data_IF_805693454582
#
_entry.id   IF_805693454582
#
_cell.length_a   1.000
_cell.length_b   1.000
_cell.length_c   1.000
_cell.angle_alpha   90.00
_cell.angle_beta   90.00
_cell.angle_gamma   90.00
#
_symmetry.space_group_name_H-M   'P 1'
#
loop_
_entity.id
_entity.type
_entity.pdbx_description
1 polymer ?
#
# COMPACT_ATOMS: atom_id res chain seq x y z
N UNK A 1 22.35 -1.27 5.01
CA UNK A 1 21.27 -1.22 4.14
C UNK A 1 21.59 -0.41 3.05
N UNK A 2 21.38 -0.51 1.66
CA UNK A 2 21.32 -0.43 0.38
C UNK A 2 20.55 0.55 -0.07
N UNK A 3 20.73 1.84 -0.50
CA UNK A 3 19.85 2.77 -1.18
C UNK A 3 20.10 2.51 -2.77
N UNK A 4 18.68 2.53 -3.29
CA UNK A 4 18.72 2.83 -4.63
C UNK A 4 17.98 3.74 -4.84
N UNK A 5 18.37 4.81 -5.80
CA UNK A 5 18.12 6.25 -6.04
C UNK A 5 17.32 6.08 -7.40
N UNK A 6 15.77 5.81 -8.32
CA UNK A 6 15.12 6.06 -9.58
C UNK A 6 15.73 7.40 -9.73
N UNK A 7 16.31 7.83 -10.34
CA UNK A 7 16.46 9.29 -11.48
C UNK A 7 15.33 9.91 -12.36
N UNK A 8 15.05 8.68 -12.78
CA UNK A 8 14.06 9.01 -14.06
C UNK A 8 12.72 7.92 -13.73
N UNK A 9 11.27 9.09 -13.34
CA UNK A 9 10.56 7.99 -13.06
C UNK A 9 9.63 7.34 -14.33
N UNK A 10 10.22 7.61 -15.49
CA UNK A 10 9.99 6.58 -16.61
C UNK A 10 10.81 5.29 -16.42
N UNK A 11 11.92 5.26 -16.25
CA UNK A 11 12.77 4.34 -16.03
C UNK A 11 12.49 2.93 -14.75
N UNK A 12 11.46 3.60 -13.92
CA UNK A 12 10.96 2.68 -12.87
C UNK A 12 11.36 1.13 -12.88
N UNK A 13 10.53 0.97 -13.92
CA UNK A 13 9.99 -0.43 -14.24
C UNK A 13 11.39 -1.56 -14.78
N UNK A 14 12.59 -0.98 -14.95
CA UNK A 14 13.96 -0.88 -15.49
C UNK A 14 14.95 -1.36 -14.37
N UNK A 15 14.52 -0.23 -13.03
CA UNK A 15 15.00 -0.16 -12.04
C UNK A 15 14.89 -0.93 -10.94
N UNK A 16 13.27 -1.62 -11.10
CA UNK A 16 12.61 -2.20 -10.34
C UNK A 16 13.30 -3.87 -10.34
N UNK A 17 13.22 -4.10 -11.82
CA UNK A 17 14.01 -5.98 -12.27
C UNK A 17 15.41 -5.53 -12.13
N UNK A 18 16.38 -4.36 -12.02
CA UNK A 18 17.56 -4.59 -11.67
C UNK A 18 17.98 -4.64 -10.30
N UNK A 19 17.24 -4.10 -9.31
CA UNK A 19 17.37 -3.37 -7.89
C UNK A 19 16.70 -4.53 -7.26
N UNK A 20 15.28 -4.86 -7.30
CA UNK A 20 14.67 -5.82 -6.84
C UNK A 20 14.13 -5.74 -5.36
N UNK A 21 13.66 -4.40 -4.88
CA UNK A 21 13.73 -4.00 -4.09
C UNK A 21 13.13 -4.56 -2.61
N UNK A 22 13.54 -5.01 -1.42
CA UNK A 22 12.70 -5.62 -0.50
C UNK A 22 12.16 -4.49 0.31
N UNK A 23 12.38 -2.82 0.13
CA UNK A 23 11.40 -2.14 0.77
C UNK A 23 11.19 -0.80 -0.74
N UNK A 24 10.18 -0.32 -0.78
CA UNK A 24 9.81 0.56 -1.63
C UNK A 24 8.46 1.43 -1.18
N UNK A 25 8.84 2.89 -1.30
CA UNK A 25 7.93 3.47 -1.24
C UNK A 25 7.09 3.76 -2.51
N UNK A 26 6.06 4.29 -2.16
CA UNK A 26 5.19 4.37 -3.82
C UNK A 26 4.09 5.38 -3.38
N UNK A 27 3.86 5.63 -4.47
CA UNK A 27 2.39 6.42 -4.81
C UNK A 27 1.23 5.52 -5.50
N UNK A 28 -0.02 5.80 -5.39
CA UNK A 28 -1.27 5.02 -5.43
C UNK A 28 -0.59 4.65 -7.31
N UNK A 29 -0.80 5.63 -7.90
CA UNK A 29 -0.53 5.68 -9.80
C UNK A 29 0.34 4.70 -10.09
N UNK A 30 1.41 4.15 -9.61
CA UNK A 30 2.27 3.00 -9.33
C UNK A 30 1.24 1.60 -9.43
N UNK A 31 0.80 1.55 -8.82
CA UNK A 31 -0.49 0.46 -8.75
C UNK A 31 -1.50 0.44 -9.65
N UNK A 32 -2.27 1.33 -9.65
CA UNK A 32 -2.63 1.19 -10.96
C UNK A 32 -1.93 0.70 -12.02
N UNK A 33 -0.94 1.26 -12.28
CA UNK A 33 -0.24 0.44 -13.36
C UNK A 33 -0.07 -0.95 -13.33
N UNK A 34 0.28 -1.48 -12.27
CA UNK A 34 0.59 -2.80 -11.77
C UNK A 34 -0.19 -3.55 -12.10
N UNK A 35 -1.76 -3.02 -11.50
CA UNK A 35 -2.80 -3.31 -11.60
C UNK A 35 -3.50 -3.50 -12.94
N UNK A 36 -3.94 -2.60 -13.98
CA UNK A 36 -4.58 -2.38 -15.59
C UNK A 36 -3.59 -3.58 -16.23
N UNK A 37 -1.78 -3.64 -15.98
CA UNK A 37 -1.13 -4.85 -16.67
C UNK A 37 -1.51 -6.08 -16.34
N UNK A 38 -1.80 -6.38 -15.17
CA UNK A 38 -1.84 -7.34 -14.75
C UNK A 38 -3.05 -7.99 -15.50
N UNK A 39 -4.25 -7.21 -15.31
CA UNK A 39 -5.32 -7.13 -15.70
C UNK A 39 -5.62 -7.46 -17.19
N UNK A 40 -4.99 -7.36 -18.24
CA UNK A 40 -4.61 -7.17 -19.58
C UNK A 40 -3.90 -8.58 -19.54
N UNK A 41 -2.93 -8.81 -18.83
CA UNK A 41 -2.18 -10.30 -19.18
C UNK A 41 -3.28 -11.25 -19.04
N UNK A 42 -4.16 -11.16 -17.57
CA UNK A 42 -4.90 -12.04 -17.74
C UNK A 42 -6.05 -11.95 -18.92
N UNK A 43 -6.40 -11.32 -19.02
CA UNK A 43 -7.30 -10.65 -20.26
C UNK A 43 -6.88 -11.43 -21.87
N UNK A 44 -5.29 -11.49 -21.84
CA UNK A 44 -4.92 -11.85 -23.25
C UNK A 44 -4.52 -13.35 -23.12
N UNK A 45 -4.64 -13.91 -21.63
CA UNK A 45 -4.38 -15.23 -21.54
C UNK A 45 -5.16 -16.59 -22.21
N UNK A 46 -4.80 -17.68 -22.16
CA UNK A 46 -5.74 -18.41 -22.76
C UNK A 46 -6.88 -19.01 -21.62
N UNK A 47 -8.11 -19.25 -21.80
CA UNK A 47 -9.28 -19.36 -21.03
C UNK A 47 -8.74 -20.49 -20.02
N UNK A 48 -8.33 -21.63 -19.93
CA UNK A 48 -7.70 -22.35 -18.90
C UNK A 48 -6.91 -21.76 -17.71
N UNK A 49 -5.99 -21.11 -18.31
CA UNK A 49 -5.06 -19.66 -18.01
C UNK A 49 -5.81 -18.62 -17.15
N UNK A 50 -6.86 -18.25 -17.35
CA UNK A 50 -7.50 -17.23 -16.90
C UNK A 50 -8.29 -17.76 -15.57
N UNK A 51 -8.90 -18.99 -15.82
CA UNK A 51 -9.68 -19.52 -14.46
C UNK A 51 -8.58 -19.97 -13.24
N UNK A 52 -6.92 -20.28 -13.99
CA UNK A 52 -6.52 -20.30 -12.73
C UNK A 52 -6.11 -19.05 -11.88
N UNK A 53 -5.43 -18.08 -12.84
CA UNK A 53 -5.52 -16.44 -12.33
C UNK A 53 -6.53 -16.37 -11.46
N UNK A 54 -8.12 -16.08 -11.93
CA UNK A 54 -9.15 -15.93 -11.02
C UNK A 54 -9.38 -16.96 -9.99
N UNK A 55 -8.86 -18.04 -9.88
CA UNK A 55 -9.23 -18.72 -8.71
C UNK A 55 -7.80 -18.40 -7.54
N UNK A 56 -6.94 -17.89 -8.25
CA UNK A 56 -5.74 -17.48 -7.44
C UNK A 56 -5.98 -16.17 -6.91
N UNK A 57 -6.72 -15.35 -7.32
CA UNK A 57 -7.03 -14.15 -7.05
C UNK A 57 -8.12 -14.29 -5.59
N UNK A 58 -9.42 -15.30 -6.37
CA UNK A 58 -9.97 -15.58 -5.54
C UNK A 58 -9.50 -16.43 -4.02
N UNK A 59 -9.09 -16.95 -4.29
CA UNK A 59 -8.08 -17.99 -3.26
C UNK A 59 -6.97 -16.78 -2.39
N UNK A 60 -6.85 -16.17 -2.36
CA UNK A 60 -5.69 -14.82 -1.99
C UNK A 60 -6.84 -14.00 -1.50
N UNK A 61 -7.65 -13.24 -2.24
CA UNK A 61 -8.78 -13.11 -1.36
C UNK A 61 -9.39 -13.66 -0.63
N UNK A 62 -9.94 -14.41 -0.38
CA UNK A 62 -10.28 -14.87 1.03
C UNK A 62 -9.20 -15.22 1.87
N UNK A 63 -8.26 -16.09 1.91
CA UNK A 63 -6.62 -15.94 2.73
C UNK A 63 -6.54 -14.82 3.35
N UNK A 64 -6.46 -13.82 2.65
CA UNK A 64 -5.96 -11.93 3.10
C UNK A 64 -6.69 -11.58 3.65
N UNK A 65 -8.47 -11.56 3.37
CA UNK A 65 -9.40 -10.26 3.87
C UNK A 65 -10.14 -10.58 4.95
N UNK A 66 -10.53 -12.26 4.62
CA UNK A 66 -10.46 -12.93 6.06
C UNK A 66 -10.12 -13.62 7.07
N UNK A 67 -8.71 -13.84 7.11
CA UNK A 67 -8.09 -14.43 8.20
C UNK A 67 -6.68 -13.58 8.32
N UNK A 68 -5.52 -13.68 7.19
CA UNK A 68 -4.38 -12.51 7.92
C UNK A 68 -4.59 -11.52 7.80
N UNK A 69 -6.19 -10.71 7.45
CA UNK A 69 -5.97 -9.10 8.42
C UNK A 69 -6.69 -9.25 9.64
N UNK A 70 -7.30 -10.43 9.94
CA UNK A 70 -7.95 -10.27 10.98
C UNK A 70 -7.05 -10.96 12.21
N UNK A 71 -5.85 -11.51 11.84
CA UNK A 71 -5.66 -12.29 12.75
C UNK A 71 -5.52 -13.62 13.19
N UNK A 72 -6.84 -13.99 12.32
CA UNK A 72 -6.74 -15.47 12.51
C UNK A 72 -6.64 -16.51 11.76
N UNK A 73 -7.00 -17.37 12.11
CA UNK A 73 -6.33 -18.83 11.45
C UNK A 73 -7.25 -19.33 10.54
N UNK A 74 -6.64 -19.58 9.33
CA UNK A 74 -7.06 -19.37 7.85
C UNK A 74 -7.21 -21.45 8.07
N UNK A 75 -8.47 -22.21 7.29
CA UNK A 75 -8.75 -23.78 7.14
C UNK A 75 -7.44 -24.32 6.30
N UNK A 76 -6.85 -25.28 7.05
CA UNK A 76 -5.72 -25.86 6.49
C UNK A 76 -5.31 -26.07 4.47
N UNK A 77 -6.84 -26.19 4.47
CA UNK A 77 -6.80 -26.55 2.73
C UNK A 77 -6.61 -25.23 2.08
N UNK A 78 -7.25 -24.08 2.64
CA UNK A 78 -7.14 -22.55 1.78
C UNK A 78 -5.67 -22.35 2.14
N UNK A 79 -4.98 -22.54 3.01
CA UNK A 79 -3.69 -21.82 3.20
C UNK A 79 -2.76 -22.54 2.60
N UNK A 80 -2.76 -24.30 2.35
CA UNK A 80 -1.85 -24.93 1.20
C UNK A 80 -1.98 -24.06 -0.16
N UNK A 81 -3.24 -23.72 -0.59
CA UNK A 81 -3.92 -23.26 -1.73
C UNK A 81 -3.18 -22.17 -2.19
N UNK A 82 -3.31 -21.34 -0.73
CA UNK A 82 -2.30 -20.35 -1.15
C UNK A 82 -1.03 -20.32 -1.13
N UNK A 83 -0.50 -20.85 -0.02
CA UNK A 83 1.07 -21.43 -0.56
C UNK A 83 1.60 -21.87 -1.84
N UNK A 84 0.67 -22.89 -2.70
CA UNK A 84 0.74 -23.02 -3.78
C UNK A 84 1.01 -21.56 -4.88
N UNK A 85 -0.26 -21.06 -4.66
CA UNK A 85 -0.52 -19.48 -5.19
C UNK A 85 0.72 -18.63 -5.07
N UNK A 86 1.27 -18.72 -4.15
CA UNK A 86 2.47 -18.05 -3.77
C UNK A 86 3.62 -17.98 -4.49
N UNK A 87 3.81 -19.08 -4.47
CA UNK A 87 5.17 -19.94 -5.53
C UNK A 87 5.48 -19.78 -6.71
N UNK A 88 3.73 -20.00 -7.71
CA UNK A 88 3.38 -19.99 -8.99
C UNK A 88 2.73 -18.51 -9.35
N UNK A 89 1.75 -18.02 -8.52
CA UNK A 89 1.01 -17.04 -9.96
C UNK A 89 1.69 -15.69 -9.06
N UNK A 90 1.58 -15.66 -8.03
CA UNK A 90 1.68 -14.07 -7.33
C UNK A 90 3.34 -13.95 -7.29
N UNK A 91 4.07 -15.30 -7.20
CA UNK A 91 6.04 -15.26 -7.52
C UNK A 91 6.36 -14.95 -9.13
N UNK A 92 5.26 -14.96 -9.54
CA UNK A 92 5.11 -14.88 -11.27
C UNK A 92 5.08 -13.13 -11.10
N UNK A 93 3.86 -12.85 -10.83
CA UNK A 93 3.65 -11.81 -10.79
C UNK A 93 4.72 -10.43 -10.15
N UNK A 94 4.61 -10.93 -9.13
CA UNK A 94 6.07 -10.35 -8.37
C UNK A 94 7.13 -10.25 -9.20
N UNK A 95 7.60 -11.01 -9.85
CA UNK A 95 8.88 -11.05 -10.19
C UNK A 95 8.82 -10.28 -11.80
N UNK A 96 7.78 -10.16 -12.17
CA UNK A 96 7.75 -9.77 -13.39
C UNK A 96 7.48 -7.96 -12.96
N UNK A 97 7.07 -7.45 -12.10
CA UNK A 97 6.93 -6.20 -11.85
C UNK A 97 8.57 -6.16 -11.25
N UNK A 98 9.53 -7.09 -11.23
CA UNK A 98 10.16 -7.12 -9.96
C UNK A 98 10.57 -6.41 -8.42
N UNK A 99 9.96 -6.83 -7.74
CA UNK A 99 9.37 -6.65 -6.42
C UNK A 99 9.07 -7.90 -5.66
N UNK A 100 9.97 -9.41 -6.04
CA UNK A 100 9.55 -10.46 -5.26
C UNK A 100 10.26 -10.78 -4.48
N UNK A 101 11.19 -9.78 -4.26
CA UNK A 101 11.77 -9.71 -2.82
C UNK A 101 11.01 -8.49 -1.48
N UNK A 102 10.12 -7.94 -1.95
CA UNK A 102 9.66 -7.10 -1.26
C UNK A 102 8.86 -7.42 0.05
N UNK A 103 9.09 -7.14 0.72
CA UNK A 103 8.78 -7.32 2.93
C UNK A 103 7.48 -6.29 2.78
N UNK A 104 7.65 -5.23 2.11
CA UNK A 104 6.14 -4.20 2.72
C UNK A 104 6.70 -2.37 1.35
N UNK A 105 5.63 -1.94 1.15
CA UNK A 105 5.07 -1.62 0.08
C UNK A 105 4.41 -0.38 0.69
N UNK A 106 4.94 0.53 1.69
CA UNK A 106 4.47 2.14 1.81
C UNK A 106 3.15 2.90 0.74
N UNK A 107 2.49 3.40 1.06
CA UNK A 107 1.77 3.82 -0.29
C UNK A 107 0.66 4.93 0.33
N UNK A 108 1.39 6.21 -0.53
CA UNK A 108 0.55 7.71 0.23
C UNK A 108 0.60 8.38 -1.06
N UNK A 109 0.08 9.66 -0.41
CA UNK A 109 0.38 10.84 -1.14
C UNK A 109 -0.78 10.89 -2.14
N UNK A 110 -1.77 10.16 -2.14
CA UNK A 110 -3.39 10.46 -2.91
C UNK A 110 -4.19 9.02 -2.68
N UNK A 111 -5.33 9.13 -2.59
CA UNK A 111 -5.78 8.42 -2.47
C UNK A 111 -5.76 6.72 -3.18
N UNK A 112 -5.92 5.58 -2.50
CA UNK A 112 -5.82 4.58 -3.32
C UNK A 112 -7.27 4.13 -3.67
N UNK A 113 -7.58 3.09 -4.63
CA UNK A 113 -8.64 2.60 -5.01
C UNK A 113 -8.85 1.74 -3.59
N UNK A 114 -9.88 1.26 -3.12
CA UNK A 114 -10.25 -0.09 -2.88
C UNK A 114 -10.20 -1.59 -3.51
N UNK A 115 -10.97 -1.13 -3.89
CA UNK A 115 -10.31 -2.08 -5.70
C UNK A 115 -8.80 -2.70 -5.74
N UNK A 116 -8.07 -1.58 -6.16
CA UNK A 116 -6.92 -2.05 -5.94
C UNK A 116 -5.64 -2.24 -4.75
N UNK A 117 -6.03 -1.72 -3.79
CA UNK A 117 -5.48 -2.18 -2.47
C UNK A 117 -6.11 -3.93 -2.62
N UNK A 118 -7.65 -4.46 -2.52
CA UNK A 118 -7.94 -5.97 -2.63
C UNK A 118 -7.30 -6.16 -3.56
N UNK A 119 -7.09 -6.09 -4.44
CA UNK A 119 -6.58 -6.83 -5.49
C UNK A 119 -5.36 -7.22 -5.15
N UNK A 120 -4.22 -6.60 -4.99
CA UNK A 120 -3.07 -6.05 -4.51
C UNK A 120 -2.55 -7.55 -3.24
N UNK A 121 -3.27 -6.89 -2.07
CA UNK A 121 -3.02 -7.70 -0.87
C UNK A 121 -3.87 -9.17 -0.92
N UNK A 122 -4.75 -9.52 -1.82
CA UNK A 122 -5.14 -10.81 -2.55
C UNK A 122 -3.96 -11.62 -3.33
N UNK A 123 -3.22 -10.68 -4.34
CA UNK A 123 -2.08 -11.72 -4.75
C UNK A 123 -0.67 -11.15 -4.17
N UNK A 124 -0.82 -10.82 -2.59
CA UNK A 124 -0.23 -11.39 -1.84
C UNK A 124 1.18 -9.76 -1.82
N UNK A 125 0.96 -8.60 -2.56
CA UNK A 125 1.31 -7.79 -2.71
C UNK A 125 1.28 -6.77 -1.09
N UNK A 126 2.35 -6.84 -0.15
CA UNK A 126 1.96 -6.67 0.74
C UNK A 126 2.52 -5.16 1.00
N UNK A 127 1.04 -4.19 0.46
CA UNK A 127 1.25 -2.92 0.84
C UNK A 127 0.62 -2.56 2.26
N UNK A 128 1.23 -1.42 2.46
CA UNK A 128 1.17 -0.57 3.76
C UNK A 128 0.38 0.69 3.59
N UNK A 129 -1.04 1.25 3.09
CA UNK A 129 -1.41 1.97 2.79
C UNK A 129 -1.37 3.18 3.76
N UNK A 130 -1.32 4.26 4.12
CA UNK A 130 -1.54 5.57 5.18
C UNK A 130 -1.39 6.96 4.83
N UNK A 131 -1.88 7.84 5.32
CA UNK A 131 -2.06 9.20 5.19
C UNK A 131 -1.26 10.02 6.02
N UNK A 132 -0.44 11.17 5.11
CA UNK A 132 0.09 12.43 6.17
C UNK A 132 0.26 13.10 5.09
N UNK A 133 1.19 14.00 5.63
CA UNK A 133 1.85 15.37 5.09
C UNK A 133 2.85 15.75 5.00
N UNK A 134 3.87 16.64 4.64
CA UNK A 134 4.98 17.32 4.62
C UNK A 134 5.11 17.83 5.67
N UNK A 135 3.81 18.34 6.40
CA UNK A 135 3.80 19.24 7.46
C UNK A 135 3.48 18.39 9.02
N UNK A 136 3.23 16.87 8.55
CA UNK A 136 3.35 16.08 9.71
C UNK A 136 4.82 14.69 9.67
N UNK A 137 5.91 15.37 8.77
CA UNK A 137 6.79 14.45 8.52
C UNK A 137 6.73 12.83 8.14
N UNK A 138 5.90 12.90 7.81
CA UNK A 138 5.10 12.12 6.60
C UNK A 138 3.69 11.40 7.69
N UNK A 139 4.28 9.92 8.17
CA UNK A 139 2.62 9.66 8.50
C UNK A 139 2.16 9.64 9.69
N UNK A 140 0.83 10.33 9.37
CA UNK A 140 -0.15 10.55 10.65
C UNK A 140 -0.74 8.93 11.01
N UNK A 141 -1.33 8.08 10.10
CA UNK A 141 -2.03 6.62 10.44
C UNK A 141 -1.22 6.03 9.38
N UNK A 142 -1.61 4.10 8.95
CA UNK A 142 -1.47 3.63 8.10
C UNK A 142 -2.27 2.28 8.90
N UNK A 143 -1.95 1.51 7.52
CA UNK A 143 -2.38 0.09 8.11
C UNK A 143 -1.64 -0.21 8.89
N UNK A 144 -2.09 -1.23 10.09
CA UNK A 144 -1.31 -1.99 10.88
C UNK A 144 -0.78 -3.10 10.48
N UNK A 145 -0.24 -4.41 10.99
CA UNK A 145 0.11 -5.72 10.50
C UNK A 145 -1.35 -6.28 10.21
N UNK A 146 -1.93 -6.31 11.55
CA UNK A 146 -3.71 -7.37 11.14
C UNK A 146 -4.67 -5.89 11.96
N UNK A 147 -5.32 -6.24 11.71
CA UNK A 147 -6.59 -5.26 12.58
C UNK A 147 -7.04 -3.85 11.78
N UNK A 148 -6.80 -3.59 10.37
CA UNK A 148 -7.22 -2.44 9.92
C UNK A 148 -8.43 -3.11 8.70
N UNK A 149 -8.86 -2.06 8.50
CA UNK A 149 -10.37 -1.89 7.57
C UNK A 149 -9.66 -1.59 6.19
N UNK A 150 -10.35 -2.28 5.20
CA UNK A 150 -10.11 -1.55 3.69
C UNK A 150 -11.30 -0.26 3.43
N UNK A 151 -10.62 0.36 2.55
CA UNK A 151 -11.03 2.14 2.72
C UNK A 151 -11.18 3.14 3.91
N UNK A 152 -10.67 2.69 4.87
CA UNK A 152 -9.92 3.73 5.92
C UNK A 152 -8.33 3.77 5.21
N UNK A 153 -7.81 4.85 6.33
CA UNK A 153 -6.32 5.52 6.20
C UNK A 153 -5.58 4.66 6.94
N UNK A 154 -5.80 3.30 8.12
CA UNK A 154 -5.72 3.03 8.95
C UNK A 154 -5.54 3.36 10.80
N UNK A 155 -5.02 3.14 11.33
CA UNK A 155 -4.02 3.60 12.76
C UNK A 155 -3.69 4.57 12.70
N UNK A 156 -3.59 5.59 13.95
CA UNK A 156 -2.73 6.27 14.12
C UNK A 156 -0.95 5.84 14.79
N UNK A 157 -0.12 6.53 14.38
CA UNK A 157 0.81 6.16 14.31
C UNK A 157 1.33 6.60 16.38
N UNK A 158 2.28 5.99 17.05
CA UNK A 158 2.28 6.36 18.70
C UNK A 158 3.03 7.99 18.96
N UNK A 159 2.40 8.30 19.68
CA UNK A 159 2.34 10.01 20.02
C UNK A 159 1.68 10.89 18.53
N UNK A 160 0.26 10.76 18.17
CA UNK A 160 0.05 11.35 17.59
C UNK A 160 -1.80 11.54 17.58
N UNK A 161 -2.14 12.93 18.38
CA UNK A 161 -3.70 12.99 18.07
C UNK A 161 -4.32 13.32 16.87
N UNK A 162 -5.01 13.06 16.41
CA UNK A 162 -6.23 13.60 15.81
C UNK A 162 -7.48 14.08 16.11
N UNK A 163 -7.99 15.16 15.70
CA UNK A 163 -9.48 15.72 15.72
C UNK A 163 -9.95 16.05 14.30
N UNK A 164 -11.28 15.91 14.32
CA UNK A 164 -11.98 16.32 13.21
C UNK A 164 -12.57 17.67 13.58
N UNK A 165 -12.46 18.82 13.13
CA UNK A 165 -12.76 20.16 13.11
C UNK A 165 -14.64 19.93 12.66
N UNK A 166 -15.77 20.19 13.90
CA UNK A 166 -16.91 19.76 13.96
C UNK A 166 -17.41 21.08 12.01
N UNK A 167 -16.95 21.77 12.33
CA UNK A 167 -17.30 23.13 11.50
C UNK A 167 -17.13 22.98 9.98
N UNK A 168 -15.78 22.47 9.69
CA UNK A 168 -15.63 22.16 8.38
C UNK A 168 -14.66 20.66 8.29
N UNK A 169 -14.88 19.77 9.03
CA UNK A 169 -14.66 18.59 9.27
C UNK A 169 -12.78 18.62 8.55
N UNK A 170 -12.36 19.37 8.86
CA UNK A 170 -10.78 19.39 8.95
C UNK A 170 -9.62 18.32 9.24
N UNK A 171 -8.82 18.21 8.94
CA UNK A 171 -7.60 16.99 9.94
C UNK A 171 -7.23 17.63 10.84
N UNK A 172 -7.19 18.01 12.02
CA UNK A 172 -5.94 18.51 13.33
C UNK A 172 -5.24 17.25 13.65
N UNK A 173 -4.25 18.01 13.57
CA UNK A 173 -3.00 17.02 13.64
C UNK A 173 -2.73 17.38 14.94
N UNK A 174 -1.87 17.08 16.09
CA UNK A 174 -0.66 17.26 17.38
C UNK A 174 -0.14 15.75 17.54
N UNK A 175 1.11 16.68 17.68
CA UNK A 175 2.54 15.39 17.89
C UNK A 175 3.95 15.62 17.39
N UNK A 176 4.82 15.11 18.20
CA UNK A 176 6.04 15.31 17.86
C UNK A 176 6.49 15.39 16.46
N UNK A 177 6.02 14.77 15.56
CA UNK A 177 6.29 15.00 14.01
C UNK A 177 5.87 16.11 13.73
N UNK A 178 4.58 17.10 13.78
CA UNK A 178 4.45 17.78 13.42
C UNK A 178 5.46 19.06 13.05
N UNK A 179 5.72 19.69 12.23
CA UNK A 179 6.49 20.84 11.68
C UNK A 179 6.60 21.74 12.61
N UNK A 180 7.84 22.82 12.40
CA UNK A 180 7.76 23.69 13.43
C UNK A 180 7.19 24.87 12.52
N UNK A 181 7.57 25.07 11.26
CA UNK A 181 7.41 26.40 10.50
C UNK A 181 7.78 26.15 8.88
N UNK A 182 6.87 26.76 8.29
CA UNK A 182 7.41 26.73 7.09
C UNK A 182 8.41 27.76 6.95
N UNK A 183 9.88 27.60 6.14
CA UNK A 183 10.89 28.14 5.55
C UNK A 183 10.54 29.73 5.73
N UNK A 184 11.03 30.54 6.07
CA UNK A 184 10.55 32.19 5.66
C UNK A 184 9.34 32.74 5.29
N UNK A 185 8.67 31.89 5.76
CA UNK A 185 6.78 31.86 5.36
C UNK A 185 5.93 32.22 6.69
N UNK A 186 6.31 33.26 7.54
CA UNK A 186 5.91 33.24 8.96
C UNK A 186 3.76 33.44 9.05
N UNK A 187 3.70 34.07 7.81
CA UNK A 187 1.72 34.01 7.59
C UNK A 187 1.87 32.64 7.66
N UNK A 188 2.00 31.96 6.33
CA UNK A 188 1.84 30.73 6.05
C UNK A 188 1.78 30.02 7.42
N UNK A 189 2.85 29.95 7.74
CA UNK A 189 2.82 29.30 9.20
C UNK A 189 1.87 29.62 10.07
N UNK A 190 1.63 30.65 10.19
CA UNK A 190 0.53 31.10 11.07
C UNK A 190 -1.39 30.55 10.88
N UNK A 191 -1.02 30.29 9.49
CA UNK A 191 -2.24 29.81 9.11
C UNK A 191 -2.43 28.45 9.22
N UNK A 192 -1.43 27.58 8.90
CA UNK A 192 -1.21 26.35 9.27
C UNK A 192 -1.64 25.90 10.46
N UNK A 193 -1.23 26.30 11.85
CA UNK A 193 -1.79 25.88 13.39
C UNK A 193 -3.18 26.83 13.88
N UNK A 194 -3.83 25.67 14.89
CA UNK A 194 -5.01 26.52 15.31
C UNK A 194 -4.40 27.28 16.64
N UNK A 195 -5.02 28.22 17.27
CA UNK A 195 -4.17 28.69 18.35
C UNK A 195 -3.98 27.98 19.79
N UNK A 196 -4.72 26.32 19.76
CA UNK A 196 -4.51 25.63 20.96
C UNK A 196 -3.52 24.55 21.04
#
# INVERSE_FOLDING_TARGET
VRIAINRDPKAIRKTLLEVRPTLMCNVPRFWEKVYAGANERIARSSGPLQRIFQDAIRTGREYVLNYRRTGEKAPRTLALKFGLYQKTVYGALKRAVGIEHGNIFPVAGAPLSDEIAEFLLSVDIPIVYGYGLSETSATVCCYPTVGYTLGSIGTLMPDIDVRIDPENNEILVRGKTIMREYYRKPEETRCAFTPD
#
